data_IF_254791057740
#
_entry.id   IF_254791057740
#
_cell.length_a   1.000
_cell.length_b   1.000
_cell.length_c   1.000
_cell.angle_alpha   90.00
_cell.angle_beta   90.00
_cell.angle_gamma   90.00
#
_symmetry.space_group_name_H-M   'P 1'
#
loop_
_entity.id
_entity.type
_entity.pdbx_description
1 polymer ?
#
# COMPACT_ATOMS: atom_id res chain seq x y z
N UNK A 1 -19.35 0.41 2.24
CA UNK A 1 -18.97 1.41 2.87
C UNK A 1 -17.94 1.21 4.11
N UNK A 2 -18.51 -0.09 4.80
CA UNK A 2 -17.33 -0.48 5.81
C UNK A 2 -15.72 -1.09 5.16
N UNK A 3 -16.21 -1.20 4.19
CA UNK A 3 -14.58 -1.20 3.09
C UNK A 3 -13.70 -0.22 3.12
N UNK A 4 -14.25 1.38 2.94
CA UNK A 4 -13.65 2.16 2.98
C UNK A 4 -13.18 3.11 4.57
N UNK A 5 -13.96 2.74 5.18
CA UNK A 5 -13.66 3.03 6.64
C UNK A 5 -13.00 2.41 7.26
N UNK A 6 -12.35 0.87 7.03
CA UNK A 6 -11.44 -0.05 7.78
C UNK A 6 -9.98 -0.02 6.58
N UNK A 7 -10.19 0.36 5.59
CA UNK A 7 -8.91 1.06 4.75
C UNK A 7 -8.64 2.91 5.18
N UNK A 8 -9.26 3.17 5.47
CA UNK A 8 -8.46 4.71 5.99
C UNK A 8 -8.60 4.59 7.51
N UNK A 9 -9.12 3.56 8.19
CA UNK A 9 -8.15 3.37 9.73
C UNK A 9 -6.93 2.70 9.90
N UNK A 10 -6.71 1.60 8.87
CA UNK A 10 -5.95 1.03 8.92
C UNK A 10 -4.31 2.17 7.99
N UNK A 11 -5.01 2.50 6.82
CA UNK A 11 -3.92 3.77 6.74
C UNK A 11 -3.48 4.90 7.74
N UNK A 12 -4.39 5.49 7.84
CA UNK A 12 -4.80 6.53 9.50
C UNK A 12 -3.54 6.32 10.50
N UNK A 13 -3.39 4.85 11.08
CA UNK A 13 -2.30 4.55 12.36
C UNK A 13 -1.47 4.01 11.90
N UNK A 14 -1.28 3.42 10.80
CA UNK A 14 -0.07 3.07 10.35
C UNK A 14 1.25 4.57 9.49
N UNK A 15 0.62 5.62 8.93
CA UNK A 15 0.63 6.53 8.47
C UNK A 15 1.33 7.66 9.83
N UNK A 16 0.46 7.97 10.32
CA UNK A 16 0.77 8.54 11.70
C UNK A 16 1.85 8.20 12.65
N UNK A 17 1.92 6.48 13.04
CA UNK A 17 3.11 6.27 13.94
C UNK A 17 4.72 5.99 13.13
N UNK A 18 4.49 6.15 11.19
CA UNK A 18 5.85 5.72 10.76
C UNK A 18 6.70 7.39 11.09
N UNK A 19 5.17 8.61 10.23
CA UNK A 19 5.64 9.94 10.86
C UNK A 19 6.23 10.43 11.82
N UNK A 20 5.87 10.29 13.43
CA UNK A 20 6.46 10.32 14.76
C UNK A 20 7.61 9.47 14.93
N UNK A 21 7.55 8.34 14.22
CA UNK A 21 8.88 7.88 14.14
C UNK A 21 10.33 8.69 13.33
N UNK A 22 9.96 9.27 11.93
CA UNK A 22 11.16 9.83 11.38
C UNK A 22 11.31 11.30 11.65
N UNK A 23 10.14 11.94 12.43
CA UNK A 23 10.37 13.07 13.16
C UNK A 23 11.23 13.31 14.23
N UNK A 24 10.66 12.32 15.20
CA UNK A 24 12.09 11.70 16.39
C UNK A 24 12.85 11.41 16.07
N UNK A 25 13.72 10.67 14.92
CA UNK A 25 14.86 10.49 14.75
C UNK A 25 15.71 11.97 14.31
N UNK A 26 15.01 13.06 13.81
CA UNK A 26 15.65 14.38 13.11
C UNK A 26 15.22 15.48 13.44
N UNK A 27 14.85 15.28 15.26
CA UNK A 27 14.06 16.72 15.68
C UNK A 27 14.43 18.16 15.56
N UNK A 28 15.64 18.66 14.63
CA UNK A 28 16.20 19.94 14.35
C UNK A 28 15.52 19.75 12.84
N UNK A 29 15.15 18.84 11.74
CA UNK A 29 14.46 19.20 10.37
C UNK A 29 13.69 18.44 10.17
N UNK A 30 12.34 18.57 11.56
CA UNK A 30 10.93 17.70 11.07
C UNK A 30 10.26 17.87 9.54
N UNK A 31 10.59 19.29 9.43
CA UNK A 31 9.50 19.85 8.23
C UNK A 31 10.60 19.10 6.71
N UNK A 32 11.99 18.82 6.76
CA UNK A 32 12.32 18.47 5.78
C UNK A 32 12.27 16.70 5.77
N UNK A 33 11.78 16.28 6.88
CA UNK A 33 11.72 14.83 7.13
C UNK A 33 10.68 14.81 6.18
N UNK A 34 9.28 15.28 7.23
CA UNK A 34 8.18 15.17 6.95
C UNK A 34 7.57 15.06 5.19
N UNK A 35 8.44 16.35 4.70
CA UNK A 35 7.76 16.64 3.28
C UNK A 35 8.52 15.45 2.44
N UNK A 36 9.71 15.11 2.68
CA UNK A 36 10.30 13.61 1.64
C UNK A 36 9.26 12.42 1.93
N UNK A 37 9.13 12.35 3.71
CA UNK A 37 7.91 10.55 3.94
C UNK A 37 6.82 10.87 2.80
N UNK A 38 5.37 12.20 3.16
CA UNK A 38 5.44 12.33 2.45
C UNK A 38 4.83 12.50 0.84
N UNK A 39 5.64 13.35 0.45
CA UNK A 39 6.80 13.49 -1.01
C UNK A 39 6.40 12.25 -1.51
N UNK A 40 7.12 11.09 -0.60
CA UNK A 40 7.53 9.67 -1.38
C UNK A 40 5.94 8.94 -1.39
N UNK A 41 5.40 9.45 -0.14
CA UNK A 41 3.81 8.70 -0.02
C UNK A 41 2.77 9.15 -1.29
N UNK A 42 3.09 10.28 -2.11
CA UNK A 42 2.12 11.00 -2.87
C UNK A 42 2.91 10.87 -4.19
N UNK A 43 3.74 10.45 -4.38
CA UNK A 43 4.32 9.84 -5.91
C UNK A 43 4.43 8.41 -6.07
N UNK A 44 4.20 7.78 -5.09
CA UNK A 44 4.42 6.17 -5.04
C UNK A 44 3.08 5.68 -5.97
N UNK A 45 2.00 6.51 -6.26
CA UNK A 45 0.93 5.75 -6.88
C UNK A 45 1.10 6.14 -8.35
N UNK A 46 1.97 7.07 -8.40
CA UNK A 46 1.99 7.44 -10.05
C UNK A 46 3.38 5.92 -10.60
N UNK A 47 3.97 5.90 -9.99
CA UNK A 47 4.80 4.47 -10.35
C UNK A 47 4.16 2.89 -10.24
N UNK A 48 3.81 3.04 -9.29
CA UNK A 48 2.55 2.01 -9.33
C UNK A 48 1.58 1.49 -9.87
N UNK A 49 0.60 2.26 -10.19
CA UNK A 49 -0.69 2.29 -11.17
C UNK A 49 -0.24 1.98 -12.74
N UNK A 50 1.12 3.13 -13.31
CA UNK A 50 1.01 2.00 -14.92
C UNK A 50 1.99 0.76 -14.56
N UNK A 51 2.67 0.37 -13.44
CA UNK A 51 2.98 -0.88 -13.36
C UNK A 51 1.96 -1.70 -13.32
N UNK A 52 0.83 -1.60 -12.18
CA UNK A 52 -0.27 -2.39 -12.32
C UNK A 52 -0.94 -2.57 -13.70
N UNK A 53 -1.36 -1.86 -14.18
CA UNK A 53 -1.81 -2.15 -15.56
C UNK A 53 -1.06 -2.46 -16.33
N UNK A 54 0.15 -2.43 -16.84
CA UNK A 54 1.08 -3.11 -17.70
C UNK A 54 1.03 -4.54 -17.05
N UNK A 55 0.80 -5.03 -15.96
CA UNK A 55 0.64 -6.32 -15.39
C UNK A 55 -0.61 -7.31 -15.66
N UNK A 56 -1.82 -6.25 -15.61
CA UNK A 56 -3.42 -6.54 -15.73
C UNK A 56 -3.66 -6.85 -17.18
N UNK A 57 -3.32 -5.47 -17.69
CA UNK A 57 -3.99 -5.56 -19.59
C UNK A 57 -2.55 -5.32 -20.16
N UNK A 58 -1.69 -6.03 -20.49
CA UNK A 58 -0.88 -5.94 -21.36
C UNK A 58 -0.98 -5.48 -22.68
N UNK A 59 -2.22 -5.54 -23.24
CA UNK A 59 -3.15 -5.93 -24.29
C UNK A 59 -3.57 -4.46 -24.47
N UNK A 60 -3.32 -3.40 -23.89
CA UNK A 60 -4.54 -2.20 -23.26
C UNK A 60 -5.66 -2.55 -24.16
N UNK A 61 -6.27 -3.56 -23.50
CA UNK A 61 -7.94 -3.59 -24.23
C UNK A 61 -8.89 -2.97 -22.98
N UNK A 62 -9.89 -2.22 -24.39
CA UNK A 62 -10.41 -1.09 -24.11
C UNK A 62 -11.30 -1.75 -23.49
N UNK A 63 -12.00 -0.80 -22.28
CA UNK A 63 -13.25 -0.83 -21.51
C UNK A 63 -14.22 -0.42 -22.00
N UNK A 64 -15.29 -1.56 -21.90
CA UNK A 64 -16.60 -1.69 -22.92
C UNK A 64 -17.73 0.22 -22.27
N UNK A 65 -17.88 0.76 -22.90
CA UNK A 65 -18.50 1.92 -22.88
C UNK A 65 -19.98 1.76 -22.50
N UNK A 66 -20.47 0.94 -22.35
CA UNK A 66 -21.81 0.74 -22.04
C UNK A 66 -22.07 -0.42 -20.52
N UNK A 67 -21.43 -1.10 -19.65
CA UNK A 67 -20.97 -1.14 -18.62
C UNK A 67 -20.05 -0.83 -18.17
N UNK A 68 -19.00 0.02 -18.64
CA UNK A 68 -17.72 0.30 -17.95
C UNK A 68 -16.82 -0.42 -17.11
N UNK A 69 -17.16 -1.61 -17.86
CA UNK A 69 -16.42 -2.89 -16.93
C UNK A 69 -15.24 -3.67 -18.08
N UNK A 70 -14.36 -4.13 -17.52
CA UNK A 70 -13.04 -4.98 -18.31
C UNK A 70 -14.36 -6.32 -18.43
N UNK A 71 -14.75 -6.84 -19.75
CA UNK A 71 -15.83 -8.19 -20.37
C UNK A 71 -14.99 -8.84 -20.43
N UNK A 72 -13.46 -8.79 -20.49
CA UNK A 72 -12.49 -9.43 -21.25
C UNK A 72 -11.92 -10.59 -20.02
N UNK A 73 -12.44 -12.06 -19.85
CA UNK A 73 -12.34 -12.74 -19.09
C UNK A 73 -10.63 -13.01 -18.62
N UNK A 74 -9.82 -12.80 -20.15
CA UNK A 74 -8.42 -12.53 -19.74
C UNK A 74 -7.94 -11.90 -18.91
N UNK A 75 -8.54 -10.78 -18.84
CA UNK A 75 -8.04 -9.76 -18.10
C UNK A 75 -8.42 -9.42 -16.38
N UNK A 76 -9.13 -10.59 -15.97
CA UNK A 76 -10.10 -10.69 -15.05
C UNK A 76 -9.23 -11.94 -14.19
N UNK A 77 -8.72 -12.81 -14.99
CA UNK A 77 -8.23 -14.15 -14.47
C UNK A 77 -6.65 -13.78 -13.81
N UNK A 78 -6.15 -12.25 -14.69
CA UNK A 78 -4.80 -11.62 -14.28
C UNK A 78 -4.83 -11.23 -13.02
N UNK A 79 -6.06 -10.44 -12.55
CA UNK A 79 -6.10 -9.71 -11.57
C UNK A 79 -5.88 -10.53 -9.82
N UNK A 80 -6.26 -11.81 -9.86
CA UNK A 80 -5.56 -12.30 -8.69
C UNK A 80 -4.16 -12.36 -8.35
N UNK A 81 -3.65 -12.77 -9.45
CA UNK A 81 -2.08 -12.79 -9.34
C UNK A 81 -1.24 -10.98 -10.07
N UNK A 82 -1.81 -10.06 -10.01
CA UNK A 82 -1.01 -9.40 -9.98
C UNK A 82 -1.32 -8.86 -8.39
N UNK A 83 -2.62 -8.85 -7.84
CA UNK A 83 -2.19 -8.44 -6.45
C UNK A 83 -2.21 -9.19 -5.37
N UNK A 84 -1.36 -10.76 -5.80
CA UNK A 84 -0.46 -11.92 -5.01
C UNK A 84 0.87 -11.10 -4.91
N UNK A 85 1.07 -10.57 -6.15
CA UNK A 85 2.45 -10.17 -6.76
C UNK A 85 3.06 -8.87 -5.94
N UNK A 86 2.24 -7.83 -6.25
CA UNK A 86 2.03 -6.64 -5.53
C UNK A 86 2.21 -6.84 -3.62
N UNK A 87 1.07 -7.94 -3.16
CA UNK A 87 1.04 -7.82 -1.78
C UNK A 87 2.64 -8.40 -1.12
N UNK A 88 2.70 -9.72 -1.78
CA UNK A 88 4.29 -10.30 -1.73
C UNK A 88 5.58 -8.93 -2.20
N UNK A 89 5.19 -8.19 -3.22
CA UNK A 89 6.83 -7.71 -2.97
C UNK A 89 6.50 -6.31 -2.01
N UNK A 90 5.83 -5.71 -1.83
CA UNK A 90 4.81 -4.95 -0.96
C UNK A 90 5.36 -5.53 0.73
N UNK A 91 5.48 -6.88 0.98
CA UNK A 91 5.25 -7.75 2.07
C UNK A 91 6.83 -7.71 2.33
N UNK A 92 7.90 -8.13 1.61
CA UNK A 92 8.94 -8.33 0.96
C UNK A 92 9.86 -7.10 1.74
N UNK A 93 9.32 -5.65 0.86
CA UNK A 93 9.41 -4.41 1.19
C UNK A 93 9.87 -3.96 2.64
N UNK A 94 8.44 -4.36 3.33
CA UNK A 94 8.23 -4.03 4.87
C UNK A 94 8.98 -5.06 5.50
N UNK A 95 9.26 -6.45 5.09
CA UNK A 95 10.29 -7.07 5.84
C UNK A 95 11.70 -6.67 6.10
N UNK A 96 12.08 -6.15 4.79
CA UNK A 96 13.31 -5.51 4.86
C UNK A 96 13.23 -3.54 5.40
N UNK A 97 12.12 -3.00 5.73
CA UNK A 97 12.20 -2.44 6.31
C UNK A 97 11.91 -2.51 7.66
N UNK A 98 11.47 -3.36 8.37
CA UNK A 98 11.40 -3.47 9.44
C UNK A 98 13.33 -4.23 9.93
N UNK A 99 13.40 -4.65 9.44
CA UNK A 99 15.23 -5.50 9.17
C UNK A 99 16.21 -3.86 9.54
N UNK A 100 15.89 -3.19 8.72
CA UNK A 100 16.83 -1.95 9.00
C UNK A 100 16.76 -1.06 9.60
N UNK A 101 15.10 -1.04 9.81
CA UNK A 101 15.04 0.00 11.08
C UNK A 101 15.16 -0.73 12.56
N UNK A 102 15.64 -1.79 12.86
CA UNK A 102 15.83 -2.85 14.10
C UNK A 102 17.11 -1.67 14.76
N UNK A 103 18.02 -1.15 13.55
CA UNK A 103 19.55 -0.55 14.12
C UNK A 103 19.21 0.82 15.47
N UNK A 104 18.54 1.18 15.54
CA UNK A 104 18.38 1.93 17.00
C UNK A 104 17.12 1.74 17.64
N UNK A 105 17.20 1.55 18.89
CA UNK A 105 16.22 1.55 20.02
C UNK A 105 15.08 2.81 19.99
N UNK A 106 14.40 2.56 19.61
CA UNK A 106 12.99 4.13 20.29
C UNK A 106 12.01 3.27 20.50
N UNK A 107 11.54 3.73 21.41
CA UNK A 107 10.46 3.15 22.13
C UNK A 107 9.72 1.82 21.44
N UNK A 108 10.00 0.42 21.78
CA UNK A 108 9.10 -1.14 21.76
C UNK A 108 7.51 -0.97 21.98
N UNK A 109 6.83 0.04 22.25
CA UNK A 109 5.45 0.73 22.03
C UNK A 109 5.18 1.26 20.30
N UNK A 110 5.92 1.82 19.65
CA UNK A 110 5.77 2.44 18.14
C UNK A 110 6.26 1.38 17.38
N UNK A 111 7.24 0.52 17.56
CA UNK A 111 7.68 -0.77 16.44
C UNK A 111 6.47 -1.43 16.31
N UNK A 112 6.03 -1.93 17.58
CA UNK A 112 4.58 -2.70 17.47
C UNK A 112 3.47 -2.39 16.52
N UNK A 113 3.58 -0.75 17.02
CA UNK A 113 2.28 -0.19 16.53
C UNK A 113 2.11 0.20 14.56
N UNK A 114 3.62 0.16 14.11
CA UNK A 114 3.71 0.11 12.75
C UNK A 114 4.03 -1.25 12.25
N UNK A 115 4.13 -2.05 13.02
CA UNK A 115 4.12 -3.71 12.54
C UNK A 115 2.04 -4.08 12.68
N UNK A 116 1.70 -3.90 13.55
CA UNK A 116 0.14 -4.03 13.37
C UNK A 116 -0.58 -2.98 12.67
N UNK A 117 -0.44 -2.14 11.91
CA UNK A 117 -0.75 -1.12 11.17
C UNK A 117 -0.74 -0.98 9.64
N UNK A 118 0.77 -1.58 9.58
CA UNK A 118 1.06 -1.83 8.10
C UNK A 118 0.34 -3.41 7.58
N UNK A 119 0.38 -4.36 8.52
CA UNK A 119 -0.25 -5.58 8.38
C UNK A 119 -1.61 -5.29 8.03
N UNK A 120 -2.40 -4.37 8.82
CA UNK A 120 -3.29 -4.60 8.62
C UNK A 120 -4.10 -3.80 7.39
N UNK A 121 -3.26 -3.23 6.97
CA UNK A 121 -3.30 -2.51 5.63
C UNK A 121 -3.65 -3.08 4.39
N UNK A 122 -2.29 -4.06 4.13
CA UNK A 122 -2.37 -5.00 3.18
C UNK A 122 -3.10 -5.93 3.13
N UNK A 123 -3.56 -6.34 4.69
CA UNK A 123 -4.43 -7.64 4.52
C UNK A 123 -6.11 -6.94 3.91
N UNK A 124 -6.20 -5.62 4.12
CA UNK A 124 -7.73 -5.22 3.74
C UNK A 124 -7.34 -4.68 2.59
N UNK A 125 -6.15 -4.45 1.74
CA UNK A 125 -6.01 -4.12 0.40
C UNK A 125 -6.40 -5.45 -0.44
N UNK A 126 -5.76 -6.23 -0.07
CA UNK A 126 -5.84 -7.56 -0.35
C UNK A 126 -7.30 -8.07 -0.40
N UNK A 127 -7.78 -8.28 0.55
CA UNK A 127 -9.27 -8.75 1.11
C UNK A 127 -9.97 -8.35 0.11
N UNK A 128 -9.84 -6.67 -0.01
CA UNK A 128 -10.81 -6.08 -0.79
C UNK A 128 -10.84 -6.22 -2.44
N UNK A 129 -9.24 -6.16 -2.56
CA UNK A 129 -9.55 -6.32 -4.35
C UNK A 129 -9.68 -7.66 -4.65
N UNK A 130 -9.58 -8.29 -3.88
CA UNK A 130 -10.09 -9.97 -4.28
C UNK A 130 -11.62 -9.98 -4.19
N UNK A 131 -12.54 -9.28 -3.45
CA UNK A 131 -13.64 -9.23 -3.25
C UNK A 131 -14.48 -8.06 -3.98
N UNK A 132 -13.83 -7.47 -4.26
CA UNK A 132 -14.12 -6.07 -5.91
C UNK A 132 -13.72 -6.83 -6.90
N UNK A 133 -12.77 -7.89 -7.20
CA UNK A 133 -13.19 -8.67 -8.59
C UNK A 133 -14.13 -9.51 -8.42
N UNK A 134 -14.70 -10.51 -7.61
CA UNK A 134 -15.39 -11.27 -7.51
C UNK A 134 -16.89 -10.58 -7.54
N UNK A 135 -17.27 -9.06 -8.19
CA UNK A 135 -18.31 -8.52 -7.52
C UNK A 135 -18.75 -8.19 -9.22
#
# INVERSE_FOLDING_TARGET
MTYSMIMGFGLGLGYSVSLAVATSWFPSRTGLVTGIVVSGFGLGPLVFTPAQMELINPDNVQVNNRTRQMTDDTVLDRVPNALVLLGALLFALQFIGMFLLRSKSYKRSVSMAIFTGSFLVVFLCLYCLIKCSLM
#
